data_IF_819070600223
#
_entry.id   IF_819070600223
#
_cell.length_a   1.000
_cell.length_b   1.000
_cell.length_c   1.000
_cell.angle_alpha   90.00
_cell.angle_beta   90.00
_cell.angle_gamma   90.00
#
_symmetry.space_group_name_H-M   'P 1'
#
loop_
_entity.id
_entity.type
_entity.pdbx_description
1 polymer ?
#
# COMPACT_ATOMS: atom_id res chain seq x y z
N UNK A 1 -17.42 -54.21 -58.64
CA UNK A 1 -17.74 -53.22 -58.62
C UNK A 1 -18.19 -52.86 -56.77
N UNK A 2 -16.99 -51.94 -56.45
CA UNK A 2 -16.19 -51.60 -54.98
C UNK A 2 -17.35 -50.50 -54.76
N UNK A 3 -17.98 -50.06 -53.64
CA UNK A 3 -17.86 -48.83 -53.18
C UNK A 3 -17.37 -48.12 -52.54
N UNK A 4 -16.47 -47.14 -51.88
CA UNK A 4 -15.87 -46.28 -51.56
C UNK A 4 -16.58 -45.14 -50.71
N UNK A 5 -16.88 -45.91 -49.35
CA UNK A 5 -17.46 -44.87 -48.55
C UNK A 5 -16.23 -43.73 -48.06
N UNK A 6 -16.83 -42.24 -48.62
CA UNK A 6 -16.08 -41.37 -47.76
C UNK A 6 -16.52 -40.76 -46.35
N UNK A 7 -15.65 -40.94 -45.12
CA UNK A 7 -15.80 -40.60 -44.23
C UNK A 7 -15.68 -38.96 -44.37
N UNK A 8 -16.28 -38.55 -43.84
CA UNK A 8 -16.19 -36.56 -42.89
C UNK A 8 -16.08 -36.96 -41.96
N UNK A 9 -15.11 -36.47 -41.45
CA UNK A 9 -14.56 -36.16 -40.31
C UNK A 9 -14.82 -34.53 -39.81
N UNK A 10 -16.02 -34.33 -39.00
CA UNK A 10 -16.34 -33.37 -38.76
C UNK A 10 -15.41 -33.00 -37.59
N UNK A 11 -14.41 -31.92 -37.20
CA UNK A 11 -13.58 -31.60 -36.05
C UNK A 11 -14.26 -30.57 -35.51
N UNK A 12 -14.92 -30.45 -34.39
CA UNK A 12 -15.68 -29.90 -33.53
C UNK A 12 -14.57 -28.87 -32.70
N UNK A 13 -14.31 -27.60 -33.37
CA UNK A 13 -13.25 -26.95 -32.67
C UNK A 13 -14.27 -26.22 -31.67
N UNK A 14 -14.12 -26.79 -29.75
CA UNK A 14 -14.54 -26.04 -29.08
C UNK A 14 -13.96 -24.82 -28.75
N UNK A 15 -13.97 -23.81 -29.46
CA UNK A 15 -13.84 -22.49 -28.43
C UNK A 15 -13.97 -21.97 -26.66
N UNK A 16 -13.52 -22.77 -26.19
CA UNK A 16 -13.24 -22.52 -24.46
C UNK A 16 -13.18 -20.81 -24.23
N UNK A 17 -14.09 -20.10 -24.55
CA UNK A 17 -14.73 -18.61 -23.74
C UNK A 17 -13.93 -18.64 -22.50
N UNK A 18 -12.15 -18.21 -22.32
CA UNK A 18 -11.92 -17.45 -21.44
C UNK A 18 -12.47 -16.39 -21.02
N UNK A 19 -13.79 -16.34 -20.04
CA UNK A 19 -13.99 -15.65 -19.33
C UNK A 19 -13.41 -14.78 -18.32
N UNK A 20 -12.27 -14.02 -18.86
CA UNK A 20 -11.51 -13.27 -17.50
C UNK A 20 -12.86 -12.52 -16.89
N UNK A 21 -12.98 -12.78 -15.50
CA UNK A 21 -13.66 -11.91 -14.24
C UNK A 21 -12.98 -10.74 -14.33
N UNK A 22 -13.27 -9.80 -15.42
CA UNK A 22 -13.04 -8.04 -14.57
C UNK A 22 -13.45 -8.33 -12.82
N UNK A 23 -12.78 -8.39 -11.81
CA UNK A 23 -12.68 -7.92 -11.02
C UNK A 23 -13.13 -6.32 -10.97
N UNK A 24 -14.47 -5.80 -10.47
CA UNK A 24 -14.70 -4.76 -10.82
C UNK A 24 -13.79 -3.58 -10.44
N UNK A 25 -12.82 -3.05 -11.27
CA UNK A 25 -12.50 -1.76 -11.55
C UNK A 25 -13.48 -1.31 -11.93
N UNK A 26 -14.26 -0.18 -10.49
CA UNK A 26 -14.88 1.06 -10.70
C UNK A 26 -14.51 1.52 -11.76
N UNK A 27 -16.04 2.33 -12.24
CA UNK A 27 -14.77 3.26 -13.90
C UNK A 27 -14.55 4.70 -13.32
N UNK A 28 -13.39 4.61 -12.13
CA UNK A 28 -12.77 5.75 -11.33
C UNK A 28 -11.71 6.24 -12.19
N UNK A 29 -12.23 7.50 -12.98
CA UNK A 29 -10.92 8.59 -12.97
C UNK A 29 -9.22 8.33 -12.64
N UNK A 30 -8.52 8.67 -12.85
CA UNK A 30 -6.94 8.74 -12.25
C UNK A 30 -7.14 9.59 -10.77
N UNK A 31 -6.53 9.07 -9.97
CA UNK A 31 -6.76 9.92 -8.67
C UNK A 31 -5.28 9.93 -7.90
N UNK A 32 -5.00 10.76 -7.32
CA UNK A 32 -4.23 11.74 -6.35
C UNK A 32 -4.57 11.75 -4.86
N UNK A 33 -3.81 10.67 -4.22
CA UNK A 33 -3.94 10.61 -2.44
C UNK A 33 -3.22 10.51 -1.42
N UNK A 34 -3.35 11.17 -0.52
CA UNK A 34 -2.22 10.94 0.78
C UNK A 34 -3.06 10.70 1.89
N UNK A 35 -3.18 9.34 2.34
CA UNK A 35 -3.42 8.89 3.73
C UNK A 35 -2.56 9.28 4.72
N UNK A 36 -2.91 9.78 5.53
CA UNK A 36 -2.51 10.62 7.06
C UNK A 36 -2.30 9.78 7.84
N UNK A 37 -1.49 9.54 8.26
CA UNK A 37 -1.16 8.09 9.57
C UNK A 37 -0.62 8.60 10.76
N UNK A 38 -1.11 9.25 11.75
CA UNK A 38 -0.54 10.14 12.94
C UNK A 38 -1.04 9.13 14.41
N UNK A 39 -1.56 7.95 14.39
CA UNK A 39 -1.82 7.67 15.51
C UNK A 39 -1.17 6.04 15.74
N UNK A 40 -1.30 5.43 16.81
CA UNK A 40 -0.02 3.99 17.07
C UNK A 40 -1.02 2.93 17.09
N UNK A 41 -2.10 3.16 17.33
CA UNK A 41 -3.28 1.95 17.79
C UNK A 41 -2.97 0.78 16.94
N UNK A 42 -2.62 -0.37 17.45
CA UNK A 42 -2.83 -1.09 16.29
C UNK A 42 -3.45 -1.52 15.41
N UNK A 43 -4.83 -2.07 15.66
CA UNK A 43 -6.27 -2.84 14.91
C UNK A 43 -6.40 -1.12 14.06
N UNK A 44 -6.35 0.13 14.24
CA UNK A 44 -6.74 1.32 13.69
C UNK A 44 -5.43 1.33 12.61
N UNK A 45 -4.01 0.81 12.76
CA UNK A 45 -3.25 0.91 11.90
C UNK A 45 -3.39 0.12 10.45
N UNK A 46 -3.66 -1.17 10.79
CA UNK A 46 -3.74 -2.44 9.97
C UNK A 46 -5.17 -2.09 9.16
N UNK A 47 -6.50 -1.48 10.32
CA UNK A 47 -7.77 -1.16 9.66
C UNK A 47 -7.11 0.01 7.67
N UNK A 48 -6.18 1.14 8.26
CA UNK A 48 -5.38 1.40 7.27
C UNK A 48 -5.17 0.97 6.27
N UNK A 49 -3.93 0.18 6.56
CA UNK A 49 -3.63 -0.72 5.45
C UNK A 49 -4.45 -1.55 4.34
N UNK A 50 -5.58 -1.98 5.28
CA UNK A 50 -7.08 -2.50 4.70
C UNK A 50 -7.37 -1.81 3.67
N UNK A 51 -7.77 -0.74 4.23
CA UNK A 51 -8.77 0.65 3.72
C UNK A 51 -8.00 1.21 2.46
N UNK A 52 -6.16 1.11 2.28
CA UNK A 52 -5.78 1.41 1.28
C UNK A 52 -5.89 0.54 -0.22
N UNK A 53 -5.57 -1.20 0.60
CA UNK A 53 -5.56 -1.89 -0.03
C UNK A 53 -7.04 -2.30 -0.73
N UNK A 54 -8.08 -1.84 -0.31
CA UNK A 54 -9.79 -1.79 -0.44
C UNK A 54 -9.57 -0.85 -1.72
N UNK A 55 -9.45 0.62 -1.72
CA UNK A 55 -8.49 1.60 -2.27
C UNK A 55 -8.04 1.31 -3.62
N UNK A 56 -7.24 0.30 -3.70
CA UNK A 56 -6.22 0.23 -4.85
C UNK A 56 -7.53 -1.22 -5.92
N UNK A 57 -7.75 -2.15 -4.62
CA UNK A 57 -9.01 -2.93 -5.38
C UNK A 57 -9.93 -2.15 -6.36
N UNK A 58 -10.66 -1.59 -6.09
CA UNK A 58 -11.48 -0.36 -5.98
C UNK A 58 -11.10 0.50 -7.71
N UNK A 59 -9.87 1.28 -7.57
CA UNK A 59 -9.62 2.03 -8.69
C UNK A 59 -8.89 1.47 -9.80
N UNK A 60 -8.06 0.61 -8.86
CA UNK A 60 -6.80 -0.04 -10.18
C UNK A 60 -5.44 0.66 -9.63
N UNK A 61 -4.34 0.07 -9.64
CA UNK A 61 -3.37 0.47 -9.20
C UNK A 61 -2.83 1.53 -10.46
N UNK A 62 -3.19 1.11 -11.31
CA UNK A 62 -2.46 1.98 -12.45
C UNK A 62 -2.78 3.45 -12.46
N UNK A 63 -4.08 3.45 -12.11
CA UNK A 63 -5.16 4.68 -11.78
C UNK A 63 -5.26 5.46 -10.57
N UNK A 64 -4.27 5.22 -9.63
CA UNK A 64 -3.60 5.61 -8.43
C UNK A 64 -2.57 6.24 -7.88
N UNK A 65 -2.07 7.44 -7.60
CA UNK A 65 -0.83 7.82 -7.23
C UNK A 65 -1.08 8.31 -5.57
N UNK A 66 -0.57 7.11 -4.75
CA UNK A 66 -1.13 6.62 -4.04
C UNK A 66 0.23 7.31 -2.56
N UNK A 67 -0.18 7.84 -2.20
CA UNK A 67 1.49 8.23 -0.64
C UNK A 67 0.41 8.27 0.94
N UNK A 68 1.74 7.63 1.12
CA UNK A 68 1.35 7.37 3.18
C UNK A 68 1.89 8.16 3.94
N UNK A 69 1.88 9.05 4.62
CA UNK A 69 2.26 9.96 5.34
C UNK A 69 2.28 9.74 7.00
N UNK A 70 3.69 9.13 7.05
CA UNK A 70 3.42 8.56 8.65
C UNK A 70 4.15 10.05 9.90
N UNK A 71 3.91 10.45 10.69
CA UNK A 71 4.51 11.22 11.66
C UNK A 71 3.91 11.04 13.06
N UNK A 72 4.66 11.29 14.08
CA UNK A 72 3.94 11.65 15.52
C UNK A 72 4.07 9.60 15.85
N UNK A 73 2.96 9.65 16.57
CA UNK A 73 2.46 8.22 16.79
C UNK A 73 2.68 7.18 15.53
N UNK A 74 1.98 7.74 14.42
CA UNK A 74 2.28 7.28 13.09
C UNK A 74 3.16 6.38 12.63
N UNK A 75 4.67 6.76 13.19
CA UNK A 75 5.44 5.98 12.82
C UNK A 75 6.04 4.49 13.41
N UNK A 76 5.27 4.67 14.24
CA UNK A 76 4.67 2.35 14.55
C UNK A 76 4.41 1.92 13.92
N UNK A 77 3.65 2.22 12.97
CA UNK A 77 3.31 0.97 11.49
C UNK A 77 4.60 0.65 11.15
N UNK A 78 5.74 1.19 10.94
CA UNK A 78 7.37 0.83 10.48
C UNK A 78 7.80 0.52 11.64
N UNK A 79 8.07 0.85 13.21
CA UNK A 79 8.66 0.08 14.33
C UNK A 79 8.44 -0.75 14.21
N UNK A 80 9.90 -1.16 14.36
CA UNK A 80 10.27 -3.15 14.53
C UNK A 80 10.18 -3.25 16.03
N UNK A 81 9.46 -4.44 16.32
CA UNK A 81 8.86 -4.90 17.72
C UNK A 81 10.15 -5.16 18.49
N UNK A 82 11.56 -5.26 17.97
CA UNK A 82 12.75 -5.15 19.09
C UNK A 82 13.05 -3.88 19.18
N UNK A 83 12.88 -2.96 18.06
CA UNK A 83 13.51 -1.60 18.33
C UNK A 83 12.17 -1.06 19.61
N UNK A 84 11.45 -1.34 20.09
CA UNK A 84 10.55 -0.68 21.13
C UNK A 84 11.17 -0.01 22.42
N UNK A 85 12.26 -1.17 22.63
CA UNK A 85 13.26 -0.92 24.09
C UNK A 85 14.09 0.38 23.87
N UNK A 86 14.86 0.68 22.52
CA UNK A 86 15.19 1.78 22.37
C UNK A 86 14.53 3.01 22.22
N UNK A 87 13.30 3.27 21.77
CA UNK A 87 12.55 4.19 21.50
C UNK A 87 11.46 4.70 22.26
N UNK A 88 11.81 4.84 23.65
CA UNK A 88 10.86 5.03 24.79
C UNK A 88 9.77 5.92 24.83
N UNK A 89 9.77 6.61 23.47
CA UNK A 89 8.53 7.35 23.32
C UNK A 89 7.53 6.68 22.48
N UNK A 90 7.59 5.59 22.46
CA UNK A 90 6.98 5.07 21.09
C UNK A 90 6.14 3.70 21.86
N UNK A 91 4.60 3.54 22.30
CA UNK A 91 3.54 2.55 23.38
C UNK A 91 3.97 1.06 22.41
N UNK A 92 3.90 1.57 21.11
CA UNK A 92 3.89 0.15 20.32
C UNK A 92 4.42 0.34 18.96
N UNK A 93 4.97 -1.06 18.55
CA UNK A 93 5.71 -1.40 17.23
C UNK A 93 5.30 -2.24 16.67
N UNK A 94 4.57 -2.30 15.63
CA UNK A 94 3.15 -2.36 14.64
C UNK A 94 3.94 -3.44 13.70
N UNK A 95 5.39 -3.26 13.43
CA UNK A 95 5.90 -3.61 12.18
C UNK A 95 6.05 -5.08 12.69
N UNK A 96 5.01 -5.84 12.67
CA UNK A 96 4.93 -7.41 12.79
C UNK A 96 5.00 -8.15 11.55
N UNK A 97 5.34 -9.67 11.70
CA UNK A 97 5.35 -10.28 10.05
C UNK A 97 4.28 -10.06 9.14
N UNK A 98 2.87 -9.80 9.77
CA UNK A 98 1.59 -9.49 9.15
C UNK A 98 1.58 -8.05 8.77
N UNK A 99 1.76 -7.17 9.30
CA UNK A 99 2.13 -6.06 8.55
C UNK A 99 2.72 -5.57 7.67
N UNK A 100 3.89 -5.91 7.70
CA UNK A 100 5.19 -5.53 7.15
C UNK A 100 5.13 -6.58 5.91
N UNK A 101 4.55 -7.94 5.69
CA UNK A 101 3.98 -8.82 4.58
C UNK A 101 2.60 -8.08 3.65
N UNK A 102 1.88 -7.18 4.28
CA UNK A 102 1.00 -6.08 3.79
C UNK A 102 1.35 -4.41 3.18
N UNK A 103 2.81 -4.16 3.75
CA UNK A 103 3.75 -2.91 3.72
C UNK A 103 3.86 -3.37 2.20
N UNK A 104 4.83 -4.35 2.14
CA UNK A 104 5.42 -4.86 0.81
C UNK A 104 4.95 -4.78 -0.27
N UNK A 105 3.03 -5.70 -0.37
CA UNK A 105 2.45 -5.60 -0.59
C UNK A 105 1.59 -4.84 -1.43
N UNK A 106 1.66 -3.73 -0.77
CA UNK A 106 1.53 -2.12 -0.89
C UNK A 106 2.65 -1.29 -1.51
N UNK A 107 3.71 -1.35 -1.56
CA UNK A 107 4.70 -0.69 -1.67
C UNK A 107 4.63 -1.41 -3.27
N UNK A 108 4.62 -2.86 -3.39
CA UNK A 108 5.03 -3.41 -4.88
C UNK A 108 3.85 -2.79 -5.73
N UNK A 109 2.68 -2.47 -5.32
CA UNK A 109 1.43 -1.94 -5.70
C UNK A 109 1.47 -0.33 -6.49
N UNK A 110 2.74 0.15 -5.94
CA UNK A 110 3.00 1.53 -6.02
C UNK A 110 2.65 2.67 -5.19
N UNK A 111 2.53 2.10 -4.17
CA UNK A 111 2.43 2.95 -2.66
C UNK A 111 3.62 3.48 -2.06
N UNK A 112 3.63 4.62 -1.97
CA UNK A 112 5.11 5.55 -1.26
C UNK A 112 4.36 5.39 -0.07
N UNK A 113 5.43 5.24 1.09
CA UNK A 113 5.37 5.65 2.37
C UNK A 113 6.42 6.90 2.62
N UNK A 114 5.52 7.86 3.31
CA UNK A 114 6.80 8.97 3.51
C UNK A 114 6.71 9.24 5.29
N UNK A 115 7.80 9.11 5.60
CA UNK A 115 8.63 9.11 6.94
C UNK A 115 9.37 10.80 7.54
N UNK A 116 8.61 10.83 8.40
CA UNK A 116 9.15 12.78 8.88
C UNK A 116 10.14 12.36 9.84
N UNK A 117 11.04 13.14 9.25
CA UNK A 117 12.15 13.24 9.48
C UNK A 117 12.62 13.73 11.33
N UNK A 118 11.55 14.95 11.40
CA UNK A 118 11.04 15.19 12.41
C UNK A 118 10.87 14.78 13.77
N UNK A 119 9.91 13.18 13.44
CA UNK A 119 9.70 12.59 14.37
C UNK A 119 10.52 11.36 14.78
N UNK A 120 11.83 10.74 13.64
CA UNK A 120 12.80 10.05 13.83
C UNK A 120 13.59 11.06 14.44
N UNK A 121 13.83 12.39 14.23
CA UNK A 121 15.05 12.82 15.44
C UNK A 121 14.53 13.07 16.56
N UNK A 122 13.21 13.65 17.01
CA UNK A 122 12.68 13.90 17.94
C UNK A 122 12.85 12.88 19.15
N UNK A 123 12.28 11.31 18.22
CA UNK A 123 12.25 10.27 18.49
C UNK A 123 13.41 9.43 19.12
N UNK A 124 14.37 10.05 18.46
CA UNK A 124 15.61 8.93 18.35
C UNK A 124 15.76 7.97 17.85
N UNK A 125 14.94 7.43 16.73
CA UNK A 125 14.76 6.39 16.26
C UNK A 125 16.02 6.32 15.10
N UNK A 126 16.88 4.87 15.11
CA UNK A 126 17.37 4.55 14.04
C UNK A 126 17.15 4.51 12.81
N UNK A 127 16.81 4.65 12.03
CA UNK A 127 16.13 4.55 10.52
C UNK A 127 16.67 3.29 10.35
N UNK A 128 17.83 2.91 9.88
CA UNK A 128 18.19 1.62 9.21
C UNK A 128 18.30 0.27 10.56
N UNK A 129 18.46 1.02 11.79
CA UNK A 129 17.62 -0.61 12.57
C UNK A 129 16.53 -0.60 13.27
N UNK A 130 15.71 0.25 13.42
CA UNK A 130 14.54 0.41 14.11
C UNK A 130 13.30 0.51 12.74
N UNK A 131 13.55 0.65 11.80
CA UNK A 131 12.26 0.58 10.86
C UNK A 131 12.21 -0.13 9.81
N UNK A 132 11.62 -0.81 9.67
CA UNK A 132 10.78 -2.01 8.46
C UNK A 132 10.68 -1.23 7.19
N UNK A 133 11.87 -1.59 6.16
CA UNK A 133 12.15 -1.24 4.82
C UNK A 133 12.19 0.32 4.64
N UNK A 134 12.36 0.88 5.21
CA UNK A 134 12.61 2.68 5.20
C UNK A 134 13.93 3.04 4.56
N UNK A 135 13.83 3.88 3.34
CA UNK A 135 14.55 4.56 2.93
C UNK A 135 15.35 5.89 2.83
N UNK A 136 16.26 6.38 2.83
CA UNK A 136 16.31 8.27 2.32
C UNK A 136 15.69 8.86 1.63
N UNK A 137 15.37 8.25 0.61
CA UNK A 137 14.29 8.80 -0.34
C UNK A 137 12.40 8.41 0.44
N UNK A 138 12.65 7.75 1.06
CA UNK A 138 10.83 8.44 1.77
C UNK A 138 11.18 8.98 2.59
N UNK A 139 12.32 9.35 3.27
CA UNK A 139 12.50 10.68 4.67
C UNK A 139 11.77 11.92 4.15
N UNK A 140 11.26 12.41 4.59
CA UNK A 140 10.52 14.03 4.13
C UNK A 140 10.80 14.56 5.42
N UNK A 141 11.08 16.21 5.18
CA UNK A 141 11.61 17.11 6.26
C UNK A 141 11.36 16.97 7.27
N UNK A 142 8.86 16.85 7.08
CA UNK A 142 8.17 17.49 8.02
C UNK A 142 6.89 16.67 7.40
N UNK A 143 6.28 15.61 8.29
CA UNK A 143 5.36 15.11 7.47
C UNK A 143 4.18 16.00 7.48
N UNK A 144 3.71 17.24 8.40
CA UNK A 144 2.83 18.08 8.47
C UNK A 144 2.82 19.04 6.89
N UNK A 145 4.12 19.13 6.94
CA UNK A 145 4.53 20.56 5.46
C UNK A 145 4.46 19.41 4.30
N UNK A 146 4.59 18.13 4.20
CA UNK A 146 4.41 17.26 3.37
C UNK A 146 3.24 16.76 2.95
N UNK A 147 1.85 16.61 3.74
CA UNK A 147 0.54 16.72 4.09
C UNK A 147 0.48 17.86 2.80
N UNK A 148 0.40 18.92 3.69
CA UNK A 148 0.08 20.38 3.61
C UNK A 148 0.96 20.57 1.97
N UNK A 149 1.73 20.37 1.50
CA UNK A 149 2.50 19.95 -0.40
C UNK A 149 1.59 18.94 -1.07
N UNK A 150 1.45 17.88 -0.71
CA UNK A 150 0.70 16.94 -1.07
C UNK A 150 -0.62 17.07 -1.64
N UNK A 151 -1.45 18.11 -0.78
CA UNK A 151 -2.85 18.51 -0.86
C UNK A 151 -2.72 20.11 -1.60
N UNK A 152 -1.58 20.80 -2.25
CA UNK A 152 -1.36 21.84 -3.09
C UNK A 152 -1.09 21.38 -4.27
N UNK A 153 -0.68 19.69 -4.67
CA UNK A 153 -0.30 19.53 -5.53
C UNK A 153 -1.46 18.51 -5.66
N UNK A 154 -2.68 18.48 -5.37
CA UNK A 154 -3.87 17.71 -5.86
C UNK A 154 -3.96 16.96 -5.03
N UNK A 155 -3.60 16.44 -4.35
CA UNK A 155 -4.11 15.00 -3.43
C UNK A 155 -5.42 15.12 -2.57
N UNK A 156 -6.35 14.34 -2.62
CA UNK A 156 -7.50 14.17 -2.37
C UNK A 156 -6.53 13.49 -0.55
N UNK A 157 -6.96 14.54 0.46
CA UNK A 157 -6.39 13.61 1.53
C UNK A 157 -7.76 12.82 2.58
N UNK A 158 -7.01 11.27 2.83
CA UNK A 158 -7.82 10.42 3.92
C UNK A 158 -7.14 10.56 4.95
N UNK A 159 -8.29 10.36 6.04
CA UNK A 159 -7.58 9.91 7.33
C UNK A 159 -8.24 8.65 8.16
N UNK A 160 -7.70 7.44 7.56
CA UNK A 160 -8.50 6.25 7.82
C UNK A 160 -8.87 5.94 9.14
#
# INVERSE_FOLDING_TARGET
MKSIGKFLFAAVLAASSWTSSTLFAGDYEKQKVVYHINYDDPKAQAGALRNIQNHINAVGAENLDLKVVLHGNGLALLLEPDALANVPKFKHANATDDITAKITGLKDQGVNFHVCANTVRGRKVDVSNDLYDVEDADIVPSGVAEVAKLQAMGYAYIKP
#
